data_IF_611985219312
#
_entry.id   IF_611985219312
#
_cell.length_a   1.000
_cell.length_b   1.000
_cell.length_c   1.000
_cell.angle_alpha   90.00
_cell.angle_beta   90.00
_cell.angle_gamma   90.00
#
_symmetry.space_group_name_H-M   'P 1'
#
loop_
_entity.id
_entity.type
_entity.pdbx_description
1 polymer ?
#
# COMPACT_ATOMS: atom_id res chain seq x y z
N UNK A 1 11.47 13.74 1.69
CA UNK A 1 10.96 12.29 1.95
C UNK A 1 10.68 12.56 3.04
N UNK A 2 8.99 12.38 2.63
CA UNK A 2 8.28 12.37 4.37
C UNK A 2 8.10 11.15 5.05
N UNK A 3 8.81 11.45 6.22
CA UNK A 3 8.45 10.34 7.47
C UNK A 3 7.36 10.91 7.68
N UNK A 4 6.03 9.93 7.56
CA UNK A 4 4.86 9.99 7.83
C UNK A 4 4.79 8.92 8.85
N UNK A 5 4.42 9.12 10.25
CA UNK A 5 3.85 8.08 11.16
C UNK A 5 2.52 7.56 10.66
N UNK A 6 2.35 6.58 11.12
CA UNK A 6 1.28 5.63 11.07
C UNK A 6 -0.14 6.28 11.58
N UNK A 7 0.13 7.06 12.22
CA UNK A 7 -0.71 7.52 12.89
C UNK A 7 -1.20 8.91 12.01
N UNK A 8 0.08 9.66 11.90
CA UNK A 8 -0.36 10.74 11.48
C UNK A 8 -0.84 10.33 9.65
N UNK A 9 -0.75 9.41 9.43
CA UNK A 9 -1.13 8.79 7.70
C UNK A 9 -2.81 8.40 8.34
N UNK A 10 -3.09 7.67 9.32
CA UNK A 10 -4.66 6.66 9.57
C UNK A 10 -5.46 8.56 9.84
N UNK A 11 -4.68 9.43 10.25
CA UNK A 11 -5.03 10.67 10.65
C UNK A 11 -5.60 11.77 9.30
N UNK A 12 -4.80 11.55 8.41
CA UNK A 12 -5.41 12.35 7.05
C UNK A 12 -5.91 11.39 6.62
N UNK A 13 -6.04 10.21 6.74
CA UNK A 13 -7.10 9.74 5.68
C UNK A 13 -7.91 9.33 6.05
N UNK A 14 -8.86 9.60 7.48
CA UNK A 14 -10.14 9.01 8.33
C UNK A 14 -10.13 7.82 8.32
N UNK A 15 -8.74 7.06 8.55
CA UNK A 15 -9.22 6.09 9.10
C UNK A 15 -8.39 5.67 10.23
N UNK A 16 -9.04 4.35 10.97
CA UNK A 16 -8.39 3.91 12.22
C UNK A 16 -6.47 3.45 11.93
N UNK A 17 -5.72 3.77 13.13
CA UNK A 17 -4.22 3.37 13.01
C UNK A 17 -4.09 2.62 12.99
N UNK A 18 -4.88 1.05 13.98
CA UNK A 18 -4.68 -0.26 13.67
C UNK A 18 -5.04 -0.57 12.48
N UNK A 19 -5.90 -0.14 11.14
CA UNK A 19 -6.13 -0.62 9.97
C UNK A 19 -5.46 -0.10 9.38
N UNK A 20 -4.35 0.89 9.42
CA UNK A 20 -3.00 1.34 8.52
C UNK A 20 -1.99 0.66 9.02
N UNK A 21 -2.00 0.20 10.13
CA UNK A 21 -1.42 -0.91 10.97
C UNK A 21 -1.02 -2.38 10.47
N UNK A 22 -2.18 -2.82 9.94
CA UNK A 22 -2.56 -4.23 9.36
C UNK A 22 -2.19 -3.90 7.75
N UNK A 23 -2.95 -2.99 7.41
CA UNK A 23 -2.59 -2.72 5.92
C UNK A 23 -0.68 -2.57 5.73
N UNK A 24 -0.18 -2.39 6.02
CA UNK A 24 0.99 -2.17 5.95
C UNK A 24 2.22 -3.68 6.32
N UNK A 25 1.69 -4.54 7.11
CA UNK A 25 1.69 -5.83 7.51
C UNK A 25 0.96 -6.73 6.60
N UNK A 26 0.94 -6.41 5.49
CA UNK A 26 -0.35 -7.46 4.28
C UNK A 26 -1.81 -7.85 5.32
N UNK A 27 -1.92 -7.64 6.84
CA UNK A 27 -2.94 -8.41 7.08
C UNK A 27 -4.26 -8.24 6.92
N UNK A 28 -4.47 -7.24 6.15
CA UNK A 28 -6.04 -6.99 5.48
C UNK A 28 -5.49 -6.37 3.90
N UNK A 29 -6.77 -6.21 3.08
CA UNK A 29 -6.88 -5.87 2.07
C UNK A 29 -7.57 -4.55 1.89
N UNK A 30 -7.12 -3.57 1.32
CA UNK A 30 -7.91 -2.29 1.00
C UNK A 30 -9.05 -2.01 -0.21
N UNK A 31 -10.01 -1.24 0.33
CA UNK A 31 -10.68 -1.30 -0.95
C UNK A 31 -9.97 -0.69 -2.00
N UNK A 32 -10.84 -0.80 -3.06
CA UNK A 32 -10.22 0.79 -4.09
C UNK A 32 -10.65 2.11 -4.24
N UNK A 33 -11.58 2.59 -2.59
CA UNK A 33 -11.56 3.62 -2.02
C UNK A 33 -10.60 3.62 -1.55
N UNK A 34 -10.51 2.91 -0.28
CA UNK A 34 -9.08 2.84 0.68
C UNK A 34 -7.82 3.29 0.17
N UNK A 35 -7.57 3.03 -1.40
CA UNK A 35 -6.35 2.85 -1.99
C UNK A 35 -6.16 4.51 -2.49
N UNK A 36 -7.77 5.23 -2.99
CA UNK A 36 -7.88 6.38 -3.38
C UNK A 36 -7.51 7.17 -2.23
N UNK A 37 -8.04 6.83 -1.13
CA UNK A 37 -7.61 7.90 0.05
C UNK A 37 -6.38 7.81 0.44
N UNK A 38 -5.83 7.11 0.45
CA UNK A 38 -4.29 6.49 0.87
C UNK A 38 -3.63 7.53 0.37
N UNK A 39 -3.56 7.25 -1.51
CA UNK A 39 -2.75 7.85 -2.31
C UNK A 39 -2.64 9.69 -2.19
N UNK A 40 -4.37 9.95 -2.10
CA UNK A 40 -4.21 11.39 -1.87
C UNK A 40 -3.77 11.58 -0.89
N UNK A 41 -3.44 11.50 0.46
CA UNK A 41 -2.92 11.77 1.57
C UNK A 41 -1.53 12.04 1.32
N UNK A 42 -0.61 10.95 0.36
CA UNK A 42 0.93 10.88 0.16
C UNK A 42 1.20 11.33 -0.66
N UNK A 43 0.15 12.23 -1.78
CA UNK A 43 0.19 13.02 -2.78
C UNK A 43 0.75 12.53 -4.10
N UNK A 44 0.07 10.98 -3.97
CA UNK A 44 0.77 10.17 -4.97
C UNK A 44 -0.58 10.34 -6.28
N UNK A 45 -0.59 9.08 -7.25
CA UNK A 45 -1.59 8.98 -7.93
C UNK A 45 -1.80 7.34 -7.47
N UNK A 46 -3.57 6.90 -7.12
CA UNK A 46 -3.60 5.81 -6.98
C UNK A 46 -2.63 4.59 -8.18
N UNK A 47 -3.13 5.06 -9.38
CA UNK A 47 -2.23 4.19 -10.36
C UNK A 47 -0.86 4.06 -9.83
N UNK A 48 0.14 4.94 -9.13
CA UNK A 48 1.45 4.87 -8.88
C UNK A 48 1.39 3.15 -7.51
N UNK A 49 0.73 3.24 -6.54
CA UNK A 49 0.74 2.38 -5.52
C UNK A 49 0.28 1.01 -6.28
N UNK A 50 -0.56 0.74 -7.63
CA UNK A 50 -1.26 -0.08 -8.33
C UNK A 50 0.13 -0.85 -8.74
N UNK A 51 0.52 0.08 -10.03
CA UNK A 51 1.95 -0.44 -10.34
C UNK A 51 3.20 -1.07 -9.33
N UNK A 52 3.51 -0.71 -8.66
CA UNK A 52 4.38 -0.95 -7.79
C UNK A 52 4.02 -2.30 -7.06
N UNK A 53 2.55 -2.93 -7.03
CA UNK A 53 2.15 -4.03 -6.43
C UNK A 53 2.18 -4.89 -7.78
N UNK A 54 1.84 -4.57 -8.99
CA UNK A 54 2.03 -5.26 -10.09
C UNK A 54 3.41 -5.76 -10.70
N UNK A 55 3.97 -4.76 -10.05
CA UNK A 55 5.76 -5.02 -10.33
C UNK A 55 6.30 -6.20 -9.00
N UNK A 56 6.04 -6.02 -8.04
CA UNK A 56 6.34 -6.54 -6.94
C UNK A 56 5.84 -8.24 -7.71
N UNK A 57 4.49 -8.32 -7.45
CA UNK A 57 3.43 -9.57 -8.33
C UNK A 57 4.27 -10.79 -9.40
N UNK A 58 5.01 -9.45 -10.06
CA UNK A 58 5.69 -10.34 -11.48
C UNK A 58 7.40 -10.53 -10.93
N UNK A 59 7.92 -9.88 -10.03
CA UNK A 59 9.44 -10.70 -9.41
C UNK A 59 9.06 -11.93 -8.75
N UNK A 60 8.04 -11.82 -7.95
CA UNK A 60 7.54 -13.18 -7.45
C UNK A 60 8.01 -14.16 -8.49
N UNK A 61 7.03 -14.25 -8.97
CA UNK A 61 6.52 -14.85 -10.27
C UNK A 61 8.10 -15.46 -11.31
N UNK A 62 8.99 -14.79 -11.38
CA UNK A 62 10.00 -15.31 -12.03
C UNK A 62 11.18 -15.78 -11.26
N UNK A 63 11.37 -15.25 -9.61
CA UNK A 63 11.76 -16.46 -8.80
C UNK A 63 11.48 -17.71 -8.58
N UNK A 64 10.25 -18.05 -8.86
CA UNK A 64 9.78 -19.37 -8.80
C UNK A 64 10.35 -20.53 -9.96
N UNK A 65 10.25 -19.87 -11.16
CA UNK A 65 10.79 -20.04 -12.76
C UNK A 65 12.50 -21.12 -12.81
N UNK A 66 13.08 -20.06 -11.93
CA UNK A 66 14.67 -20.37 -11.43
C UNK A 66 15.18 -21.33 -11.44
N UNK A 67 14.43 -22.32 -10.37
CA UNK A 67 14.47 -23.69 -9.86
C UNK A 67 14.15 -25.04 -10.70
N UNK A 68 14.00 -25.23 -11.99
CA UNK A 68 14.09 -25.95 -12.97
C UNK A 68 15.36 -26.77 -13.69
#
# INVERSE_FOLDING_TARGET
MVCLTQEALAYQCNLDRTYISLLERGLRRPTLNTIIVISESLNIKPSEIVQEVEQLLNENNKSEDTGK
#
